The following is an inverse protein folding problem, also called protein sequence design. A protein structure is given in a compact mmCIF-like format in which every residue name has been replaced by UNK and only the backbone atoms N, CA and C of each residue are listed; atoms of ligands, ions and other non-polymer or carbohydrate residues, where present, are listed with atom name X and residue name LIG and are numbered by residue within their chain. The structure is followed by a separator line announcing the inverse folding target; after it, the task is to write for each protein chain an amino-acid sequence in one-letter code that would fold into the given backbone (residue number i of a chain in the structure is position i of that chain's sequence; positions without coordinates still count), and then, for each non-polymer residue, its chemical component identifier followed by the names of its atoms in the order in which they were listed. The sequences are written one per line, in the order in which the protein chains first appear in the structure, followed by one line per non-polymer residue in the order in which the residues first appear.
data_IF_249189513744
#
_entry.id   IF_249189513744
#
_cell.length_a   1.000
_cell.length_b   1.000
_cell.length_c   1.000
_cell.angle_alpha   90.00
_cell.angle_beta   90.00
_cell.angle_gamma   90.00
#
_symmetry.space_group_name_H-M   'P 1'
#
loop_
_entity.id
_entity.type
_entity.pdbx_description
1 polymer ?
#
# COMPACT_ATOMS: atom_id res chain seq x y z
N UNK A 1 31.38 22.40 30.46
CA UNK A 1 30.93 23.21 29.63
C UNK A 1 31.43 22.20 28.20
N UNK A 2 30.10 21.00 28.16
CA UNK A 2 30.68 19.99 26.87
C UNK A 2 28.61 20.17 26.24
N UNK A 3 28.26 20.86 25.17
CA UNK A 3 26.88 20.84 25.10
C UNK A 3 26.87 19.74 23.77
N UNK A 4 26.93 18.49 24.14
CA UNK A 4 26.63 17.44 22.97
C UNK A 4 25.68 17.72 21.92
N UNK A 5 25.99 17.59 20.60
CA UNK A 5 25.34 17.97 19.50
C UNK A 5 23.64 17.64 19.21
N UNK A 6 22.76 18.94 19.07
CA UNK A 6 20.84 18.54 18.61
C UNK A 6 20.90 17.25 17.83
N UNK A 7 22.17 17.05 16.39
CA UNK A 7 21.93 16.22 15.42
C UNK A 7 21.81 14.74 15.63
N UNK A 8 21.94 13.96 16.49
CA UNK A 8 21.97 12.60 17.08
C UNK A 8 20.26 12.58 17.59
N UNK A 9 19.59 14.01 17.81
CA UNK A 9 17.98 13.67 18.67
C UNK A 9 17.29 13.44 17.46
N UNK A 10 17.25 13.81 16.07
CA UNK A 10 16.33 13.93 14.65
C UNK A 10 16.94 11.97 14.20
N UNK A 11 18.23 12.17 13.86
CA UNK A 11 18.22 10.73 13.59
C UNK A 11 17.73 10.09 14.69
N UNK A 12 17.65 9.60 15.93
CA UNK A 12 16.89 8.70 16.45
C UNK A 12 14.82 9.06 16.38
N UNK A 13 14.40 10.31 16.40
CA UNK A 13 13.45 10.45 16.00
C UNK A 13 12.81 9.59 14.86
N UNK A 14 13.75 9.60 13.63
CA UNK A 14 13.28 9.54 12.36
C UNK A 14 13.62 7.81 12.34
N UNK A 15 14.58 7.50 13.01
CA UNK A 15 14.84 5.78 13.33
C UNK A 15 13.56 5.44 13.95
N UNK A 16 12.99 6.09 15.28
CA UNK A 16 11.85 5.27 15.99
C UNK A 16 10.63 5.41 15.27
N UNK A 17 10.60 6.92 14.33
CA UNK A 17 9.39 6.39 13.22
C UNK A 17 9.38 6.00 12.25
N UNK A 18 10.32 5.08 11.62
CA UNK A 18 10.90 4.57 10.85
C UNK A 18 10.34 3.08 11.55
N UNK A 19 10.73 2.71 12.81
CA UNK A 19 11.09 1.04 13.39
C UNK A 19 9.46 1.13 14.28
N UNK A 20 8.89 2.28 14.26
CA UNK A 20 7.58 2.43 14.96
C UNK A 20 6.67 1.12 14.34
N UNK A 21 5.94 -0.08 14.84
CA UNK A 21 5.11 -1.02 14.31
C UNK A 21 4.26 0.04 13.47
N UNK A 22 4.51 0.00 12.04
CA UNK A 22 3.54 0.14 11.24
C UNK A 22 2.48 -0.85 10.87
N UNK A 23 0.99 -0.16 10.92
CA UNK A 23 0.15 -0.63 10.86
C UNK A 23 0.23 -1.28 9.28
N UNK A 24 0.60 -2.19 9.11
CA UNK A 24 1.18 -2.67 7.88
C UNK A 24 -0.60 -3.07 7.55
N UNK A 25 -1.38 -3.56 8.25
CA UNK A 25 -3.03 -3.73 8.05
C UNK A 25 -3.60 -2.67 7.57
N UNK A 26 -3.19 -1.86 8.16
CA UNK A 26 -3.65 -0.22 7.58
C UNK A 26 -3.24 0.46 6.64
N UNK A 27 -1.91 -0.01 6.09
CA UNK A 27 -1.26 0.91 4.99
C UNK A 27 -2.50 -0.54 3.73
N UNK A 28 -1.96 -1.74 4.12
CA UNK A 28 -2.36 -3.03 2.88
C UNK A 28 -4.27 -2.66 2.84
N UNK A 29 -4.64 -2.31 3.90
CA UNK A 29 -6.19 -1.78 3.29
C UNK A 29 -6.15 -0.66 2.71
N UNK A 30 -5.76 0.67 3.34
CA UNK A 30 -5.97 1.97 2.28
C UNK A 30 -5.04 1.15 0.80
N UNK A 31 -4.44 0.47 0.41
CA UNK A 31 -3.83 0.45 -0.71
C UNK A 31 -4.81 -0.33 -1.59
N UNK A 32 -4.90 -1.31 -0.91
CA UNK A 32 -6.32 -2.46 -1.33
C UNK A 32 -7.84 -1.38 -2.04
N UNK A 33 -8.31 -0.72 -1.18
CA UNK A 33 -9.38 0.26 -1.24
C UNK A 33 -9.19 0.99 -2.29
N UNK A 34 -7.90 1.68 -2.10
CA UNK A 34 -7.59 3.14 -3.43
C UNK A 34 -7.25 1.63 -4.26
N UNK A 35 -6.80 0.84 -4.82
CA UNK A 35 -6.82 0.26 -6.42
C UNK A 35 -8.10 0.21 -6.45
N UNK A 36 -9.22 -1.07 -5.59
CA UNK A 36 -10.46 -1.06 -5.87
C UNK A 36 -11.41 0.01 -6.49
N UNK A 37 -11.17 1.55 -5.94
CA UNK A 37 -11.95 2.21 -6.21
C UNK A 37 -11.23 2.78 -7.92
N UNK A 38 -9.86 2.86 -8.17
CA UNK A 38 -9.17 3.49 -9.09
C UNK A 38 -9.66 2.21 -10.10
N UNK A 39 -9.76 1.30 -10.07
CA UNK A 39 -10.07 -0.28 -10.85
C UNK A 39 -11.79 -0.01 -11.41
N UNK A 40 -12.57 0.12 -10.59
CA UNK A 40 -13.93 0.97 -10.54
C UNK A 40 -14.30 2.16 -11.41
N UNK A 41 -13.50 3.17 -10.74
CA UNK A 41 -13.63 4.24 -11.56
C UNK A 41 -13.10 4.39 -13.16
N UNK A 42 -11.95 3.02 -13.74
CA UNK A 42 -11.42 3.02 -15.07
C UNK A 42 -12.61 2.26 -15.87
N UNK A 43 -13.11 1.22 -15.23
CA UNK A 43 -14.69 0.58 -15.75
C UNK A 43 -15.81 1.81 -16.11
N UNK A 44 -15.68 2.46 -14.98
CA UNK A 44 -17.15 3.28 -14.88
C UNK A 44 -16.71 4.39 -16.62
N UNK A 45 -15.75 4.89 -16.41
CA UNK A 45 -14.80 6.24 -17.16
C UNK A 45 -14.98 5.57 -18.71
N UNK A 46 -13.99 4.17 -18.65
CA UNK A 46 -14.52 3.64 -20.24
C UNK A 46 -15.49 3.33 -21.06
N UNK A 47 -16.91 3.08 -19.89
CA UNK A 47 -18.19 2.87 -20.02
C UNK A 47 -19.02 4.25 -20.60
N UNK A 48 -18.86 5.03 -19.94
CA UNK A 48 -18.96 6.38 -20.51
C UNK A 48 -18.65 6.72 -21.61
N UNK A 49 -17.12 6.92 -22.01
CA UNK A 49 -16.70 7.52 -22.82
C UNK A 49 -16.58 6.23 -24.18
N UNK A 50 -16.09 5.69 -23.92
CA UNK A 50 -16.08 4.80 -24.94
C UNK A 50 -16.92 2.99 -25.26
N UNK A 51 -17.90 3.32 -24.71
CA UNK A 51 -19.03 2.21 -24.76
C UNK A 51 -18.78 1.17 -25.00
N UNK A 52 -17.63 0.67 -24.88
CA UNK A 52 -17.32 -0.74 -24.70
C UNK A 52 -16.23 -1.26 -23.78
N UNK A 53 -17.05 -2.14 -22.59
CA UNK A 53 -16.22 -2.37 -21.74
C UNK A 53 -14.90 -3.30 -21.97
N UNK A 54 -14.25 -2.74 -21.51
CA UNK A 54 -11.88 -2.69 -21.70
C UNK A 54 -11.96 -3.94 -20.63
N UNK A 55 -12.82 -3.72 -19.25
CA UNK A 55 -12.41 -4.47 -17.79
C UNK A 55 -13.57 -4.85 -17.72
N UNK A 56 -13.34 -6.64 -17.58
CA UNK A 56 -14.88 -7.11 -17.21
C UNK A 56 -14.87 -7.25 -15.61
N UNK A 57 -15.79 -7.55 -14.88
CA UNK A 57 -15.51 -7.53 -13.43
C UNK A 57 -14.86 -8.65 -12.62
N UNK A 58 -14.60 -9.76 -13.85
CA UNK A 58 -13.74 -10.85 -13.44
C UNK A 58 -12.04 -10.45 -13.31
N UNK A 59 -12.43 -9.30 -14.18
CA UNK A 59 -10.46 -8.93 -14.52
C UNK A 59 -10.50 -8.28 -13.35
N UNK A 60 -11.10 -7.42 -13.00
CA UNK A 60 -11.30 -6.62 -11.34
C UNK A 60 -10.65 -7.26 -9.86
N UNK A 61 -11.66 -7.88 -9.86
CA UNK A 61 -11.32 -9.51 -8.92
C UNK A 61 -10.05 -10.03 -8.98
N UNK A 62 -9.59 -10.51 -10.34
CA UNK A 62 -8.87 -10.92 -10.45
C UNK A 62 -7.54 -10.56 -9.76
N UNK A 63 -7.53 -8.78 -10.28
CA UNK A 63 -6.21 -8.08 -9.96
C UNK A 63 -5.86 -8.02 -8.60
N UNK A 64 -7.50 -7.81 -7.61
CA UNK A 64 -7.63 -7.38 -6.80
C UNK A 64 -6.84 -8.46 -5.65
N UNK A 65 -7.17 -9.67 -5.96
CA UNK A 65 -6.84 -10.94 -5.71
C UNK A 65 -5.28 -11.20 -5.54
N UNK A 66 -4.64 -10.73 -6.84
CA UNK A 66 -3.30 -10.69 -7.20
C UNK A 66 -2.78 -9.90 -6.14
N UNK A 67 -3.07 -9.03 -5.95
CA UNK A 67 -2.79 -7.53 -5.11
C UNK A 67 -2.24 -7.87 -3.65
N UNK A 68 -3.55 -8.89 -3.17
CA UNK A 68 -4.11 -9.43 -2.01
C UNK A 68 -2.61 -10.12 -1.89
N UNK A 69 -2.66 -10.96 -2.41
CA UNK A 69 -1.44 -11.86 -2.61
C UNK A 69 -0.49 -11.90 -2.42
N UNK A 70 -0.03 -10.73 -3.19
CA UNK A 70 1.63 -9.81 -3.26
C UNK A 70 1.71 -9.36 -1.68
N UNK A 71 0.92 -8.26 -1.42
CA UNK A 71 0.63 -8.37 -0.11
C UNK A 71 1.24 -9.06 1.25
N UNK A 72 0.45 -9.80 0.98
CA UNK A 72 0.87 -11.36 1.71
C UNK A 72 2.04 -11.75 1.97
N UNK A 73 2.63 -12.07 0.42
CA UNK A 73 3.90 -12.62 0.25
C UNK A 73 4.92 -11.61 0.89
N UNK A 74 4.39 -10.06 0.89
CA UNK A 74 5.71 -8.84 1.18
C UNK A 74 5.99 -8.91 2.55
N UNK A 75 4.21 -9.19 3.69
CA UNK A 75 4.38 -9.64 4.85
C UNK A 75 4.91 -10.61 5.34
N UNK A 76 5.10 -12.35 4.80
CA UNK A 76 5.87 -13.17 5.01
C UNK A 76 7.63 -13.26 5.02
N UNK A 77 7.72 -12.54 3.76
CA UNK A 77 9.23 -12.15 3.67
C UNK A 77 9.72 -11.06 4.48
N UNK A 78 8.84 -9.82 5.15
CA UNK A 78 8.97 -8.80 6.06
C UNK A 78 9.44 -9.70 7.40
N UNK A 79 8.42 -10.62 7.86
CA UNK A 79 8.20 -11.32 9.22
C UNK A 79 9.54 -12.57 8.74
N UNK A 80 10.13 -12.74 7.85
CA UNK A 80 11.37 -13.44 7.76
C UNK A 80 12.87 -12.72 7.86
N UNK A 81 12.40 -11.42 7.41
CA UNK A 81 13.90 -10.73 7.31
C UNK A 81 14.00 -9.87 8.70
N UNK A 82 13.24 -9.85 10.06
CA UNK A 82 13.07 -9.44 10.80
C UNK A 82 13.64 -10.34 12.17
#
# INVERSE_FOLDING_TARGET
MLRRAPKLKYIKTVNDWLNQDRHFGQEAGISMGFLAILLVLYKLLTGIFTKVPFISWRAIIGVLLIFALIIVIFRIVEMRRK
#
